data_IF_145313253728
#
_entry.id   IF_145313253728
#
_cell.length_a   1.000
_cell.length_b   1.000
_cell.length_c   1.000
_cell.angle_alpha   90.00
_cell.angle_beta   90.00
_cell.angle_gamma   90.00
#
_symmetry.space_group_name_H-M   'P 1'
#
loop_
_entity.id
_entity.type
_entity.pdbx_description
1 polymer ?
#
# COMPACT_ATOMS: atom_id res chain seq x y z
N UNK A 1 16.11 -1.24 23.93
CA UNK A 1 15.39 -2.51 23.50
C UNK A 1 15.75 -3.63 24.69
N UNK A 2 17.04 -3.99 24.94
CA UNK A 2 17.31 -5.35 25.42
C UNK A 2 16.52 -5.11 27.15
N UNK A 3 16.81 -3.90 28.14
CA UNK A 3 15.57 -3.25 29.02
C UNK A 3 14.20 -4.02 28.76
N UNK A 4 13.47 -3.70 27.70
CA UNK A 4 12.02 -3.53 27.70
C UNK A 4 11.65 -5.39 27.54
N UNK A 5 12.47 -6.25 26.64
CA UNK A 5 12.47 -7.49 26.75
C UNK A 5 12.50 -8.08 28.38
N UNK A 6 13.44 -7.70 29.44
CA UNK A 6 13.42 -8.04 30.30
C UNK A 6 12.37 -7.74 31.29
N UNK A 7 12.04 -6.04 31.15
CA UNK A 7 10.12 -5.57 31.80
C UNK A 7 9.47 -6.45 31.45
N UNK A 8 9.42 -6.71 30.22
CA UNK A 8 7.95 -7.50 29.56
C UNK A 8 8.46 -8.92 30.27
N UNK A 9 8.92 -9.23 30.49
CA UNK A 9 9.46 -11.26 30.92
C UNK A 9 9.27 -10.50 32.60
N UNK A 10 9.50 -9.90 33.16
CA UNK A 10 9.10 -9.59 34.43
C UNK A 10 8.14 -9.12 34.90
N UNK A 11 7.39 -8.97 33.87
CA UNK A 11 5.44 -8.14 33.76
C UNK A 11 5.05 -9.46 33.70
N UNK A 12 5.22 -10.26 32.95
CA UNK A 12 4.65 -11.86 32.70
C UNK A 12 4.72 -12.70 34.19
N UNK A 13 5.98 -13.32 34.69
CA UNK A 13 6.03 -13.83 36.12
C UNK A 13 5.51 -13.41 36.46
N UNK A 14 4.73 -12.12 37.28
CA UNK A 14 4.60 -11.09 38.18
C UNK A 14 3.09 -11.50 38.33
N UNK A 15 2.38 -11.48 37.33
CA UNK A 15 1.17 -12.03 36.62
C UNK A 15 0.45 -13.18 37.13
N UNK A 16 1.20 -14.46 37.14
CA UNK A 16 1.64 -15.83 37.31
C UNK A 16 2.68 -16.10 38.58
N UNK A 17 2.30 -15.18 39.99
CA UNK A 17 2.86 -15.91 41.08
C UNK A 17 3.03 -17.31 41.40
N UNK A 18 4.03 -17.86 41.02
CA UNK A 18 4.28 -19.50 41.59
C UNK A 18 5.48 -19.54 43.06
N UNK A 19 5.77 -18.45 43.65
CA UNK A 19 6.85 -18.48 44.27
C UNK A 19 6.12 -17.50 45.61
N UNK A 20 7.50 -17.81 46.85
CA UNK A 20 6.97 -16.86 48.33
C UNK A 20 7.21 -16.15 48.44
N UNK A 21 6.50 -15.26 48.78
CA UNK A 21 5.73 -13.65 49.29
C UNK A 21 6.86 -12.56 49.27
N UNK A 22 8.26 -13.17 50.03
CA UNK A 22 9.20 -11.80 50.43
C UNK A 22 9.97 -12.05 48.92
N UNK A 23 10.32 -13.11 48.45
CA UNK A 23 11.24 -12.91 46.99
C UNK A 23 9.95 -12.10 45.76
N UNK A 24 9.14 -12.38 46.01
CA UNK A 24 7.94 -11.82 44.84
C UNK A 24 7.70 -9.86 44.91
N UNK A 25 8.18 -9.65 46.36
CA UNK A 25 8.26 -8.00 46.73
C UNK A 25 9.34 -7.59 46.06
N UNK A 26 10.87 -8.59 46.01
CA UNK A 26 12.03 -7.42 46.02
C UNK A 26 12.12 -7.81 44.23
N UNK A 27 11.51 -8.76 43.68
CA UNK A 27 11.55 -8.84 41.97
C UNK A 27 10.22 -7.69 41.68
N UNK A 28 9.41 -7.62 42.31
CA UNK A 28 8.40 -6.28 42.08
C UNK A 28 9.20 -4.95 42.31
N UNK A 29 10.12 -4.79 43.80
CA UNK A 29 10.58 -3.69 43.45
C UNK A 29 11.88 -3.02 42.58
N UNK A 30 12.27 -4.28 41.99
CA UNK A 30 13.46 -4.04 40.95
C UNK A 30 12.37 -3.51 39.37
N UNK A 31 11.46 -4.57 39.54
CA UNK A 31 10.58 -3.58 38.27
C UNK A 31 10.11 -2.74 38.10
N UNK A 32 9.61 -2.34 39.17
CA UNK A 32 9.40 -0.44 39.38
C UNK A 32 10.50 0.12 39.14
N UNK A 33 11.69 -0.04 39.95
CA UNK A 33 12.77 0.70 39.48
C UNK A 33 12.76 0.27 38.21
N UNK A 34 12.83 -0.67 37.52
CA UNK A 34 13.91 -0.29 35.87
C UNK A 34 12.73 0.49 35.28
N UNK A 35 11.55 0.36 35.49
CA UNK A 35 10.59 1.16 34.91
C UNK A 35 10.46 2.94 34.61
N UNK A 36 10.78 3.14 36.06
CA UNK A 36 10.72 4.46 36.35
C UNK A 36 12.54 5.16 35.76
N UNK A 37 13.85 4.07 35.41
CA UNK A 37 14.06 4.99 35.01
C UNK A 37 14.02 5.35 34.04
N UNK A 38 13.03 4.01 33.31
CA UNK A 38 13.10 4.53 31.30
C UNK A 38 12.13 6.08 30.90
N UNK A 39 10.81 6.04 32.21
CA UNK A 39 9.53 6.77 32.31
C UNK A 39 9.49 8.05 32.73
N UNK A 40 11.68 8.23 32.84
CA UNK A 40 11.45 9.53 33.15
C UNK A 40 11.03 11.13 33.29
N UNK A 41 9.85 10.60 31.87
CA UNK A 41 8.96 12.20 31.63
C UNK A 41 7.88 12.28 31.84
N UNK A 42 7.22 11.08 32.67
CA UNK A 42 5.95 11.28 33.07
C UNK A 42 5.88 11.60 34.94
N UNK A 43 5.50 13.26 34.83
CA UNK A 43 5.42 13.86 36.53
C UNK A 43 4.53 12.83 37.01
N UNK A 44 3.51 11.99 36.55
CA UNK A 44 2.36 11.57 37.61
C UNK A 44 2.70 9.92 38.00
N UNK A 45 3.82 9.54 36.80
CA UNK A 45 4.33 8.44 37.20
C UNK A 45 5.26 8.41 38.55
N UNK A 46 6.04 9.42 38.40
CA UNK A 46 7.14 9.80 39.18
C UNK A 46 6.88 10.06 40.49
N UNK A 47 5.52 10.85 41.05
CA UNK A 47 5.24 10.75 42.40
C UNK A 47 4.06 9.88 42.90
N UNK A 48 3.42 9.22 41.87
CA UNK A 48 3.15 7.22 42.08
C UNK A 48 3.74 6.60 42.78
N UNK A 49 4.77 6.55 41.89
CA UNK A 49 5.92 5.65 41.98
C UNK A 49 6.76 5.76 43.52
N UNK A 50 6.70 6.95 43.70
CA UNK A 50 7.44 7.29 44.96
C UNK A 50 7.10 6.55 46.24
N UNK A 51 5.53 6.76 45.91
CA UNK A 51 4.70 6.16 47.11
C UNK A 51 4.99 4.85 47.50
N UNK A 52 4.63 4.48 45.98
CA UNK A 52 5.19 2.58 45.86
C UNK A 52 6.41 2.24 46.29
N UNK A 53 7.38 2.55 46.00
CA UNK A 53 8.66 2.06 46.32
C UNK A 53 8.83 2.28 47.52
N UNK A 54 8.74 3.32 47.95
CA UNK A 54 8.43 3.50 49.74
C UNK A 54 8.14 1.87 50.55
N UNK A 55 6.21 1.86 49.88
CA UNK A 55 5.75 1.17 50.77
C UNK A 55 6.14 -0.69 50.71
N UNK A 56 6.62 -0.51 49.33
CA UNK A 56 7.42 -2.02 49.40
C UNK A 56 8.20 -2.54 50.00
N UNK A 57 9.21 -0.96 49.98
CA UNK A 57 10.56 -1.16 50.95
C UNK A 57 10.07 -1.61 52.38
N UNK A 58 9.23 -1.52 53.15
CA UNK A 58 8.70 -1.32 54.07
C UNK A 58 7.80 -2.65 54.70
N UNK A 59 7.47 -3.50 53.63
CA UNK A 59 6.58 -4.52 53.16
C UNK A 59 5.03 -4.19 53.67
N UNK A 60 4.69 -2.98 53.35
CA UNK A 60 3.23 -2.97 53.90
C UNK A 60 1.95 -2.60 53.12
N UNK A 61 2.34 -3.84 51.80
CA UNK A 61 0.87 -3.47 50.78
C UNK A 61 0.05 -5.04 50.67
N UNK A 62 -1.12 -4.91 50.68
CA UNK A 62 -1.59 -5.91 50.16
C UNK A 62 -1.46 -6.51 48.52
N UNK A 63 -1.72 -7.90 48.73
CA UNK A 63 -1.58 -8.32 47.81
C UNK A 63 -2.58 -7.52 45.75
N UNK A 64 -3.67 -7.13 47.01
CA UNK A 64 -4.75 -6.22 45.47
C UNK A 64 -4.24 -4.71 45.30
N UNK A 65 -3.59 -4.19 46.36
CA UNK A 65 -2.55 -2.97 46.17
C UNK A 65 -1.80 -3.24 45.15
N UNK A 66 -1.20 -4.67 45.62
CA UNK A 66 0.33 -4.78 44.84
C UNK A 66 0.07 -5.15 43.26
N UNK A 67 -1.32 -5.75 42.80
CA UNK A 67 -1.77 -6.08 41.37
C UNK A 67 -2.55 -4.95 41.11
N UNK A 68 -3.05 -3.65 41.76
CA UNK A 68 -2.92 -2.54 41.30
C UNK A 68 -2.10 -1.58 41.32
N UNK A 69 -1.05 -1.52 41.29
CA UNK A 69 0.00 -0.87 41.02
C UNK A 69 0.83 -1.84 39.86
N UNK A 70 0.60 -2.99 39.87
CA UNK A 70 1.63 -3.16 38.59
C UNK A 70 1.06 -3.55 37.43
N UNK A 71 -0.60 -3.41 37.30
CA UNK A 71 -1.28 -3.08 36.19
C UNK A 71 -0.87 -1.43 35.78
N UNK A 72 -1.06 -0.35 36.58
CA UNK A 72 -0.89 0.83 36.55
C UNK A 72 0.50 0.56 35.58
N UNK A 73 2.16 0.17 36.10
CA UNK A 73 3.24 0.04 36.06
C UNK A 73 3.02 -0.56 34.04
N UNK A 74 2.46 -1.78 34.30
CA UNK A 74 2.48 -2.16 32.58
C UNK A 74 1.72 -1.13 31.87
N UNK A 75 0.68 0.01 32.29
CA UNK A 75 -0.10 0.53 31.22
C UNK A 75 0.74 1.32 30.70
N UNK A 76 1.90 1.65 31.85
CA UNK A 76 3.10 3.16 31.60
C UNK A 76 4.49 2.24 30.75
N UNK A 77 4.75 1.32 31.09
CA UNK A 77 5.40 0.30 30.58
C UNK A 77 4.92 0.33 28.95
N UNK A 78 3.70 -0.13 28.41
CA UNK A 78 3.21 -0.55 27.19
C UNK A 78 3.34 0.61 26.28
N UNK A 79 2.51 2.36 27.10
CA UNK A 79 2.45 3.29 26.55
C UNK A 79 4.21 3.57 25.67
N UNK A 80 5.00 3.11 26.39
CA UNK A 80 6.52 3.38 26.45
C UNK A 80 6.84 2.37 24.86
N UNK A 81 6.67 1.01 25.60
CA UNK A 81 6.97 0.15 24.48
C UNK A 81 6.59 0.54 22.85
N UNK A 82 4.83 0.75 22.94
CA UNK A 82 4.53 0.94 21.62
C UNK A 82 5.03 2.24 21.04
N UNK A 83 5.65 3.24 21.92
CA UNK A 83 6.32 4.35 20.39
C UNK A 83 7.22 3.90 20.51
N UNK A 84 8.13 3.20 21.53
CA UNK A 84 9.63 2.87 20.88
C UNK A 84 9.43 1.75 19.68
N UNK A 85 9.19 0.78 19.75
CA UNK A 85 8.75 -0.57 18.25
C UNK A 85 8.23 0.68 17.52
N UNK A 86 7.93 1.58 17.37
CA UNK A 86 7.13 2.09 16.53
C UNK A 86 8.70 3.21 15.70
N UNK A 87 9.31 4.02 16.28
CA UNK A 87 10.31 5.03 16.34
C UNK A 87 11.16 4.30 15.80
N UNK A 88 11.20 2.92 16.03
CA UNK A 88 12.50 2.06 15.90
C UNK A 88 12.33 1.20 14.90
N UNK A 89 11.17 0.78 14.15
CA UNK A 89 10.84 -0.55 13.55
C UNK A 89 12.34 -0.45 12.66
N UNK A 90 12.88 0.23 11.73
CA UNK A 90 13.90 0.09 11.31
C UNK A 90 14.82 -1.05 11.60
N UNK A 91 15.18 -1.30 13.01
CA UNK A 91 16.25 -1.70 13.89
C UNK A 91 15.75 -2.63 14.69
N UNK A 92 14.40 -2.80 15.00
CA UNK A 92 13.65 -3.85 16.43
C UNK A 92 13.87 -4.93 15.95
N UNK A 93 14.49 -5.64 14.92
CA UNK A 93 14.82 -6.88 14.39
C UNK A 93 16.17 -7.20 15.00
N UNK A 94 17.01 -6.08 15.02
CA UNK A 94 18.59 -6.62 15.86
C UNK A 94 18.12 -6.83 17.17
N UNK A 95 17.39 -6.50 18.01
CA UNK A 95 17.36 -6.98 19.15
C UNK A 95 15.89 -7.89 19.71
N UNK A 96 14.93 -7.82 19.12
CA UNK A 96 13.48 -8.74 19.23
C UNK A 96 13.60 -9.93 18.03
N UNK A 97 13.62 -11.02 18.34
CA UNK A 97 13.13 -12.11 18.24
C UNK A 97 12.09 -12.33 17.85
N UNK A 98 11.18 -12.98 16.59
CA UNK A 98 10.49 -13.54 16.60
C UNK A 98 9.32 -14.02 18.21
N UNK A 99 10.12 -14.71 18.85
CA UNK A 99 9.77 -14.87 20.22
C UNK A 99 9.22 -13.45 21.11
N UNK A 100 10.11 -12.82 20.91
CA UNK A 100 9.81 -11.69 22.11
C UNK A 100 8.93 -10.62 20.97
N UNK A 101 8.78 -10.63 19.44
CA UNK A 101 7.77 -9.88 19.20
C UNK A 101 6.35 -10.47 19.50
N UNK A 102 6.11 -11.70 19.39
CA UNK A 102 5.01 -12.24 19.87
C UNK A 102 4.67 -12.19 21.60
N UNK A 103 4.88 -12.12 22.24
CA UNK A 103 5.52 -12.08 23.56
C UNK A 103 4.69 -10.12 23.65
N UNK A 104 5.47 -9.35 23.32
CA UNK A 104 4.89 -7.83 22.83
C UNK A 104 3.33 -7.58 22.98
N UNK A 105 3.24 -8.26 21.20
CA UNK A 105 1.95 -8.65 20.68
C UNK A 105 0.72 -9.36 21.73
N UNK A 106 0.84 -10.59 22.37
CA UNK A 106 0.40 -10.65 23.07
C UNK A 106 -0.07 -9.85 24.58
N UNK A 107 1.18 -9.19 25.17
CA UNK A 107 1.10 -8.07 26.25
C UNK A 107 0.13 -7.39 26.02
N UNK A 108 0.23 -6.56 24.94
CA UNK A 108 -1.04 -5.90 24.46
C UNK A 108 -2.13 -6.00 24.28
N UNK A 109 -2.42 -7.45 23.42
CA UNK A 109 -3.55 -7.87 23.39
C UNK A 109 -4.45 -7.93 24.59
N UNK A 110 -3.76 -8.84 25.34
CA UNK A 110 -4.07 -9.31 27.13
C UNK A 110 -4.11 -8.32 27.56
N UNK A 111 -3.24 -7.19 27.36
CA UNK A 111 -3.36 -6.49 28.60
C UNK A 111 -4.42 -5.44 28.57
N UNK A 112 -4.79 -5.61 29.88
CA UNK A 112 -5.97 -4.92 30.36
C UNK A 112 -5.76 -2.97 30.11
N UNK A 113 -5.21 -2.51 28.82
CA UNK A 113 -5.10 -1.32 28.46
C UNK A 113 -6.02 -0.28 27.69
N UNK A 114 -6.18 0.85 27.75
CA UNK A 114 -6.76 1.69 27.00
C UNK A 114 -6.89 1.31 25.55
N UNK A 115 -8.00 1.26 24.56
CA UNK A 115 -7.84 1.20 22.98
C UNK A 115 -6.74 2.02 21.84
N UNK A 116 -6.16 3.37 22.74
CA UNK A 116 -5.15 4.02 21.73
C UNK A 116 -3.57 3.20 22.22
N UNK A 117 -3.59 2.95 23.51
CA UNK A 117 -2.17 2.37 23.93
C UNK A 117 -2.24 0.62 23.34
N UNK A 118 -3.57 -0.16 23.39
CA UNK A 118 -3.53 -1.03 22.86
C UNK A 118 -3.12 -1.22 21.17
N UNK A 119 -3.73 -0.28 20.46
CA UNK A 119 -3.84 -0.09 19.10
C UNK A 119 -2.68 -0.03 18.62
N UNK A 120 -1.84 1.28 19.30
CA UNK A 120 -0.50 2.22 18.73
C UNK A 120 0.37 0.87 18.83
N UNK A 121 0.24 -0.51 20.02
CA UNK A 121 1.33 -1.11 19.98
C UNK A 121 0.99 -2.85 19.20
N UNK A 122 -0.35 -2.90 18.91
CA UNK A 122 -0.42 -4.07 18.10
C UNK A 122 0.47 -3.46 16.86
N UNK A 123 -0.44 -2.44 16.43
CA UNK A 123 0.09 -1.93 14.99
C UNK A 123 1.91 -1.53 15.07
N UNK A 124 2.78 -1.18 15.98
CA UNK A 124 4.12 -1.15 15.93
C UNK A 124 4.32 -2.44 16.04
N UNK A 125 3.83 -3.68 16.54
CA UNK A 125 4.56 -4.90 16.14
C UNK A 125 4.23 -5.60 15.21
N UNK A 126 2.76 -4.87 14.40
CA UNK A 126 2.78 -5.03 12.89
C UNK A 126 3.47 -4.88 12.31
N UNK A 127 3.99 -3.73 12.06
CA UNK A 127 5.08 -2.81 11.19
C UNK A 127 6.45 -3.82 10.94
N UNK A 128 6.56 -4.60 12.19
CA UNK A 128 8.04 -5.18 12.34
C UNK A 128 7.86 -6.97 11.57
N UNK A 129 6.44 -6.72 10.72
CA UNK A 129 6.40 -8.35 9.83
C UNK A 129 5.90 -8.14 8.40
N UNK A 130 6.57 -6.35 7.92
CA UNK A 130 6.46 -6.14 7.12
C UNK A 130 6.60 -7.15 5.46
N UNK A 131 7.69 -7.60 5.94
CA UNK A 131 8.36 -8.42 4.83
C UNK A 131 8.22 -9.86 5.40
N UNK A 132 8.68 -10.00 6.58
CA UNK A 132 8.83 -11.51 6.30
C UNK A 132 7.86 -12.51 7.27
N UNK A 133 6.45 -11.36 7.57
CA UNK A 133 5.26 -12.22 7.28
C UNK A 133 4.63 -11.52 7.14
N UNK A 134 3.98 -11.22 5.61
CA UNK A 134 3.39 -9.90 5.62
C UNK A 134 1.59 -9.68 5.80
N UNK A 135 1.34 -11.06 5.33
CA UNK A 135 -0.09 -11.45 6.00
C UNK A 135 -0.23 -11.55 7.10
N UNK A 136 0.42 -11.17 8.19
CA UNK A 136 1.13 -11.27 9.64
C UNK A 136 0.58 -9.82 10.02
N UNK A 137 1.38 -9.02 8.94
CA UNK A 137 1.31 -7.78 9.44
C UNK A 137 0.39 -6.77 8.76
N UNK A 138 -0.24 -7.38 7.57
CA UNK A 138 -1.71 -7.15 7.53
C UNK A 138 -2.99 -7.33 8.49
N UNK A 139 -3.12 -8.42 8.70
CA UNK A 139 -4.18 -8.74 9.72
C UNK A 139 -4.01 -7.96 11.05
N UNK A 140 -2.57 -7.81 11.62
CA UNK A 140 -2.56 -7.27 12.83
C UNK A 140 -2.88 -5.45 12.53
N UNK A 141 -2.52 -4.78 11.63
CA UNK A 141 -2.85 -3.53 10.92
C UNK A 141 -4.37 -3.48 11.38
N UNK A 142 -4.86 -4.58 10.75
CA UNK A 142 -6.41 -4.27 10.34
C UNK A 142 -7.08 -4.43 12.04
N UNK A 143 -6.61 -5.39 12.52
CA UNK A 143 -6.55 -5.19 14.11
C UNK A 143 -6.60 -4.66 15.11
N UNK A 144 -5.61 -3.37 14.92
CA UNK A 144 -4.86 -2.09 15.21
C UNK A 144 -6.16 -1.25 15.29
N UNK A 145 -6.64 -1.03 14.10
CA UNK A 145 -7.90 0.12 13.30
C UNK A 145 -9.01 -0.60 13.79
N UNK A 146 -9.24 -1.50 13.74
CA UNK A 146 -10.24 -1.87 14.90
C UNK A 146 -10.32 -1.70 15.93
N UNK A 147 -9.60 -1.74 16.77
CA UNK A 147 -9.60 -1.87 18.27
C UNK A 147 -9.65 -0.03 18.85
N UNK A 148 -8.91 0.87 17.55
CA UNK A 148 -9.11 2.17 17.54
C UNK A 148 -9.39 2.60 16.22
N UNK A 149 -10.70 3.12 15.70
CA UNK A 149 -10.51 3.40 14.51
C UNK A 149 -9.91 4.74 13.74
N UNK A 150 -9.57 5.54 15.00
CA UNK A 150 -9.17 6.69 15.13
C UNK A 150 -7.36 6.65 15.20
N UNK A 151 -7.05 5.34 15.08
CA UNK A 151 -5.35 5.74 15.37
C UNK A 151 -4.48 6.10 14.39
N UNK A 152 -5.18 6.40 13.14
CA UNK A 152 -4.28 7.52 12.33
C UNK A 152 -4.37 8.82 12.73
N UNK A 153 -5.03 9.36 12.91
CA UNK A 153 -4.65 10.71 14.38
C UNK A 153 -3.47 10.69 14.97
N UNK A 154 -3.51 9.21 15.87
CA UNK A 154 -2.63 9.37 16.47
C UNK A 154 -0.94 9.35 15.59
N UNK A 155 -1.13 8.40 14.55
CA UNK A 155 0.13 8.27 13.56
C UNK A 155 0.27 9.92 12.82
N UNK A 156 -0.28 10.86 12.98
CA UNK A 156 -0.70 12.56 12.09
C UNK A 156 -1.04 12.53 11.07
N UNK A 157 -2.12 11.06 10.66
CA UNK A 157 -2.72 11.44 9.66
C UNK A 157 -4.31 11.68 9.71
N UNK A 158 -4.82 12.20 8.32
CA UNK A 158 -6.51 12.50 9.05
C UNK A 158 -7.56 11.53 8.32
N UNK A 159 -7.46 10.59 8.98
CA UNK A 159 -7.66 9.11 8.48
C UNK A 159 -8.75 8.33 9.48
N UNK A 160 -9.97 7.91 9.20
CA UNK A 160 -11.09 7.10 10.51
C UNK A 160 -11.13 5.57 9.76
N UNK A 161 -10.73 4.65 10.48
CA UNK A 161 -11.24 3.00 9.79
C UNK A 161 -12.66 2.18 10.53
N UNK A 162 -13.63 3.20 9.50
CA UNK A 162 -15.00 2.68 9.67
C UNK A 162 -15.26 1.33 9.74
N UNK A 163 -14.28 -0.15 9.60
CA UNK A 163 -14.64 -1.23 9.64
C UNK A 163 -14.90 -1.30 8.24
N UNK A 164 -15.95 -2.10 7.84
CA UNK A 164 -16.85 -2.62 6.71
C UNK A 164 -17.15 -1.40 5.13
N UNK A 165 -17.07 -0.49 5.85
CA UNK A 165 -16.39 1.08 4.91
C UNK A 165 -15.83 0.69 3.23
N UNK A 166 -14.87 0.21 3.41
CA UNK A 166 -14.53 -0.53 1.99
C UNK A 166 -14.65 -2.23 2.16
N UNK A 167 -15.81 -2.08 1.47
CA UNK A 167 -15.94 -3.44 0.71
C UNK A 167 -14.86 -4.15 -0.21
N UNK A 168 -13.97 -4.91 0.23
CA UNK A 168 -12.65 -5.59 -0.51
C UNK A 168 -13.23 -6.53 -1.23
N UNK A 169 -12.86 -6.59 -2.58
CA UNK A 169 -12.30 -7.54 -3.43
C UNK A 169 -11.05 -8.42 -3.19
N UNK A 170 -11.05 -9.41 -2.87
CA UNK A 170 -10.28 -10.25 -2.28
C UNK A 170 -9.97 -11.26 -3.78
N UNK A 171 -8.43 -10.97 -4.12
CA UNK A 171 -7.72 -11.96 -5.42
C UNK A 171 -7.15 -12.75 -4.69
N UNK A 172 -7.52 -14.68 -4.83
CA UNK A 172 -7.11 -15.41 -4.57
C UNK A 172 -6.32 -16.14 -5.68
N UNK A 173 -6.72 -16.03 -6.71
CA UNK A 173 -6.04 -16.42 -7.73
C UNK A 173 -4.74 -14.68 -8.45
N UNK A 174 -4.39 -15.37 -8.99
CA UNK A 174 -3.46 -14.51 -9.97
C UNK A 174 -4.03 -14.11 -11.21
N UNK A 175 -4.39 -12.84 -11.73
CA UNK A 175 -5.14 -12.25 -12.39
C UNK A 175 -4.28 -12.20 -13.53
N UNK A 176 -3.08 -12.76 -13.58
CA UNK A 176 -1.97 -12.95 -14.90
C UNK A 176 -2.05 -14.49 -15.37
N UNK A 177 -2.32 -15.08 -14.83
CA UNK A 177 -1.76 -16.64 -14.95
C UNK A 177 -2.95 -17.75 -14.69
N UNK A 178 -3.50 -17.58 -13.43
CA UNK A 178 -4.71 -18.07 -12.85
C UNK A 178 -4.12 -18.50 -11.63
N UNK A 179 -2.48 -18.92 -11.71
CA UNK A 179 -2.16 -19.80 -10.37
C UNK A 179 -2.63 -19.28 -9.05
N UNK A 180 -2.71 -20.36 -8.19
CA UNK A 180 -3.77 -20.63 -6.80
C UNK A 180 -3.06 -21.03 -5.53
N UNK A 181 -3.30 -20.70 -4.54
CA UNK A 181 -2.33 -21.47 -3.10
C UNK A 181 -1.58 -21.51 -3.39
N UNK A 182 -0.54 -22.29 -3.27
CA UNK A 182 0.96 -22.41 -3.22
C UNK A 182 1.79 -21.59 -4.42
N UNK A 183 1.09 -21.15 -5.66
CA UNK A 183 1.34 -20.18 -6.37
C UNK A 183 1.49 -18.60 -6.16
N UNK A 184 1.03 -18.49 -5.27
CA UNK A 184 0.74 -17.19 -4.96
C UNK A 184 1.09 -16.96 -3.29
N UNK A 185 1.81 -16.21 -3.20
CA UNK A 185 2.36 -15.51 -1.71
C UNK A 185 2.35 -14.01 -0.95
N UNK A 186 2.02 -14.38 -0.09
CA UNK A 186 2.40 -12.75 0.21
C UNK A 186 3.65 -12.16 -0.01
N UNK A 187 4.13 -10.68 0.02
CA UNK A 187 5.30 -10.73 -0.43
C UNK A 187 5.20 -9.64 0.38
N UNK A 188 4.66 -8.60 0.53
CA UNK A 188 5.05 -7.27 1.19
C UNK A 188 3.86 -6.48 1.47
N UNK A 189 3.46 -6.24 2.87
CA UNK A 189 2.37 -5.23 3.63
C UNK A 189 2.93 -3.89 3.79
N UNK A 190 2.76 -3.27 2.56
CA UNK A 190 2.65 -1.93 2.63
C UNK A 190 1.30 -0.89 3.86
N UNK A 191 2.63 0.04 4.25
CA UNK A 191 1.68 0.68 5.80
C UNK A 191 0.78 1.98 5.20
N UNK A 192 -0.63 1.59 4.58
CA UNK A 192 -1.32 2.65 3.25
C UNK A 192 -2.01 3.48 4.31
N UNK A 193 -2.05 3.66 5.32
CA UNK A 193 -2.76 4.18 5.90
C UNK A 193 -1.93 5.66 5.81
N UNK A 194 -0.51 5.89 5.84
CA UNK A 194 0.50 6.96 5.47
C UNK A 194 0.30 7.65 4.43
N UNK A 195 -0.77 7.23 3.41
CA UNK A 195 -1.37 7.60 1.86
C UNK A 195 -2.81 8.40 2.09
N UNK A 196 -3.74 7.86 2.83
CA UNK A 196 -4.93 7.84 3.31
C UNK A 196 -5.66 9.64 3.33
N UNK A 197 -4.60 10.38 3.78
CA UNK A 197 -5.41 10.95 4.00
C UNK A 197 -7.11 11.84 3.49
N UNK A 198 -7.80 11.84 4.29
CA UNK A 198 -9.34 12.13 4.21
C UNK A 198 -9.91 11.26 2.90
N UNK A 199 -9.27 10.01 2.68
CA UNK A 199 -9.69 9.08 1.72
C UNK A 199 -9.92 7.70 2.73
N UNK A 200 -11.21 7.52 3.15
CA UNK A 200 -11.84 6.22 3.64
C UNK A 200 -12.21 5.23 2.80
N UNK A 201 -11.65 4.69 1.15
CA UNK A 201 -12.24 4.48 0.36
C UNK A 201 -11.28 2.81 0.45
N UNK A 202 -9.94 3.24 0.98
CA UNK A 202 -8.98 2.59 1.28
C UNK A 202 -8.88 1.32 2.59
N UNK A 203 -8.58 0.60 3.13
CA UNK A 203 -8.19 -0.10 4.31
C UNK A 203 -6.81 0.19 4.33
N UNK A 204 -6.45 0.69 6.10
CA UNK A 204 -5.14 1.12 6.47
C UNK A 204 -4.27 0.14 5.90
N UNK A 205 -4.12 -0.89 5.36
CA UNK A 205 -2.86 -2.00 5.03
C UNK A 205 -3.38 -2.26 3.40
N UNK A 206 -1.93 -2.37 3.06
CA UNK A 206 -2.23 -3.08 1.26
C UNK A 206 -1.21 -4.25 1.31
N UNK A 207 -2.00 -5.58 1.27
CA UNK A 207 -0.74 -6.79 0.90
C UNK A 207 -0.80 -6.56 -0.62
N UNK A 208 0.64 -6.96 -0.57
CA UNK A 208 1.17 -7.30 -1.82
C UNK A 208 1.24 -8.68 -2.21
N UNK A 209 0.59 -9.26 -3.03
CA UNK A 209 1.24 -10.77 -3.40
C UNK A 209 1.94 -11.24 -4.73
N UNK A 210 2.62 -11.79 -4.63
CA UNK A 210 3.80 -12.59 -5.73
C UNK A 210 3.10 -14.10 -6.08
N UNK A 211 3.34 -13.92 -7.60
CA UNK A 211 3.06 -15.18 -8.30
C UNK A 211 3.99 -15.82 -8.64
N UNK A 212 4.95 -16.90 -7.71
CA UNK A 212 5.90 -18.16 -8.53
C UNK A 212 5.71 -18.15 -9.77
N UNK A 213 4.34 -18.67 -10.43
CA UNK A 213 4.75 -19.24 -11.52
C UNK A 213 4.71 -18.19 -12.78
N UNK A 214 4.30 -16.57 -12.48
CA UNK A 214 4.45 -16.08 -13.46
C UNK A 214 5.64 -14.85 -13.39
N UNK A 215 5.74 -14.42 -11.77
CA UNK A 215 6.11 -13.41 -11.79
C UNK A 215 5.60 -12.69 -11.35
N UNK A 216 4.87 -11.75 -11.54
CA UNK A 216 4.19 -10.74 -11.81
C UNK A 216 3.69 -10.43 -9.51
N UNK A 217 3.70 -9.05 -9.64
CA UNK A 217 2.63 -8.81 -7.99
C UNK A 217 1.26 -8.51 -8.47
N UNK A 218 0.83 -8.77 -7.61
CA UNK A 218 -0.88 -8.09 -7.43
C UNK A 218 -1.18 -7.74 -6.05
N UNK A 219 -2.22 -6.71 -5.67
CA UNK A 219 -2.63 -6.77 -4.65
C UNK A 219 -3.66 -7.92 -4.00
N UNK A 220 -3.62 -8.28 -2.70
CA UNK A 220 -4.44 -9.29 -1.95
C UNK A 220 -5.78 -8.96 -1.77
N UNK A 221 -5.95 -7.52 -1.62
CA UNK A 221 -7.32 -6.46 -1.42
C UNK A 221 -6.95 -5.61 -2.43
N UNK A 222 -8.56 -5.32 -2.73
CA UNK A 222 -8.78 -3.99 -3.02
C UNK A 222 -10.22 -3.14 -3.50
N UNK A 223 -10.63 -2.16 -2.74
CA UNK A 223 -12.01 -2.05 -2.73
C UNK A 223 -13.16 -2.08 -4.24
N UNK A 224 -13.91 -2.58 -3.85
CA UNK A 224 -14.63 -3.44 -5.10
C UNK A 224 -15.53 -1.90 -5.77
N UNK A 225 -15.91 -1.13 -4.84
CA UNK A 225 -16.79 -0.46 -5.41
C UNK A 225 -16.04 1.16 -5.60
N UNK A 226 -16.44 2.21 -6.91
CA UNK A 226 -15.92 3.37 -7.21
C UNK A 226 -14.36 2.98 -7.55
N UNK A 227 -14.14 2.04 -8.39
CA UNK A 227 -13.14 1.97 -9.47
C UNK A 227 -12.89 3.02 -10.19
N UNK A 228 -13.88 3.50 -11.48
CA UNK A 228 -13.62 4.96 -11.70
C UNK A 228 -13.36 6.26 -11.29
N UNK A 229 -13.74 6.22 -9.63
CA UNK A 229 -13.32 7.49 -8.61
C UNK A 229 -12.43 7.48 -8.10
N UNK A 230 -11.37 6.20 -8.24
CA UNK A 230 -10.33 5.41 -7.85
C UNK A 230 -9.45 5.90 -8.66
N UNK A 231 -9.47 5.87 -10.14
CA UNK A 231 -9.28 5.45 -11.00
C UNK A 231 -8.91 7.13 -11.42
N UNK A 232 -9.35 8.34 -11.33
CA UNK A 232 -9.85 9.18 -11.64
C UNK A 232 -9.91 10.84 -10.99
N UNK A 233 -10.51 11.84 -11.30
CA UNK A 233 -11.02 12.76 -11.10
C UNK A 233 -9.64 13.55 -10.65
N UNK A 234 -8.73 13.51 -11.87
CA UNK A 234 -7.68 14.52 -12.59
C UNK A 234 -7.79 15.65 -12.44
N UNK A 235 -9.17 16.04 -13.25
CA UNK A 235 -9.38 17.46 -13.09
C UNK A 235 -10.59 17.83 -12.05
N UNK A 236 -10.48 17.69 -10.92
CA UNK A 236 -11.10 17.85 -10.11
C UNK A 236 -11.25 18.73 -9.08
N UNK A 237 -11.70 19.79 -8.53
CA UNK A 237 -11.17 21.00 -7.98
C UNK A 237 -10.60 22.13 -8.21
N UNK A 238 -10.98 22.58 -9.16
CA UNK A 238 -10.64 24.01 -10.06
C UNK A 238 -11.66 24.70 -11.23
N UNK A 239 -11.68 25.59 -10.90
CA UNK A 239 -12.84 26.56 -11.79
C UNK A 239 -12.98 26.36 -12.82
N UNK A 240 -13.86 25.96 -13.52
CA UNK A 240 -14.64 25.15 -14.86
C UNK A 240 -13.72 25.77 -16.25
N UNK A 241 -13.14 25.88 -15.95
CA UNK A 241 -12.68 26.65 -17.47
C UNK A 241 -11.03 26.09 -17.99
N UNK A 242 -9.95 26.02 -17.09
CA UNK A 242 -8.70 25.74 -16.87
C UNK A 242 -8.53 24.29 -16.75
N UNK A 243 -7.84 23.19 -17.64
CA UNK A 243 -7.36 22.08 -17.30
C UNK A 243 -6.06 22.46 -17.33
N UNK A 244 -5.56 21.74 -16.12
CA UNK A 244 -3.64 21.82 -16.07
C UNK A 244 -3.26 20.22 -16.38
N UNK A 245 -1.99 20.72 -16.64
CA UNK A 245 -1.68 19.55 -17.72
C UNK A 245 -0.66 18.69 -16.42
N UNK A 246 0.08 17.60 -16.00
CA UNK A 246 0.37 17.17 -15.24
C UNK A 246 2.21 16.86 -15.63
N UNK A 247 1.89 17.07 -16.63
CA UNK A 247 3.45 17.31 -17.28
C UNK A 247 3.23 18.43 -18.81
N UNK A 248 4.98 18.46 -19.42
CA UNK A 248 5.08 19.52 -20.22
C UNK A 248 4.05 18.33 -21.73
N UNK A 249 3.63 18.80 -22.58
CA UNK A 249 3.27 18.09 -23.84
C UNK A 249 4.31 17.88 -24.61
N UNK A 250 5.14 18.49 -24.54
CA UNK A 250 6.18 18.42 -25.14
C UNK A 250 6.74 16.70 -24.89
N UNK A 251 6.60 16.45 -23.55
CA UNK A 251 7.37 15.08 -23.38
C UNK A 251 6.81 14.38 -24.10
N UNK A 252 5.87 14.00 -24.60
CA UNK A 252 5.35 13.19 -25.40
C UNK A 252 5.57 12.92 -26.82
N UNK A 253 6.44 14.24 -27.62
CA UNK A 253 6.70 14.72 -28.90
C UNK A 253 7.72 13.05 -28.81
N UNK A 254 8.43 12.58 -28.38
CA UNK A 254 9.42 11.69 -28.48
C UNK A 254 8.57 10.28 -28.79
N UNK A 255 7.81 10.25 -28.20
CA UNK A 255 6.66 8.96 -28.10
C UNK A 255 5.84 8.95 -29.45
N UNK A 256 5.51 10.24 -30.18
CA UNK A 256 4.66 9.96 -31.29
C UNK A 256 5.83 9.92 -32.47
N UNK A 257 6.82 10.85 -32.55
CA UNK A 257 7.65 10.55 -33.03
C UNK A 257 8.17 9.02 -33.40
N UNK A 258 8.11 7.86 -32.44
CA UNK A 258 8.69 6.57 -32.19
C UNK A 258 6.95 5.85 -33.32
N UNK A 259 6.11 6.80 -32.81
CA UNK A 259 4.60 6.32 -33.52
C UNK A 259 4.80 6.17 -35.34
N UNK A 260 5.13 7.60 -35.47
CA UNK A 260 5.62 7.35 -37.24
C UNK A 260 5.87 7.01 -37.55
N UNK A 261 7.04 6.44 -37.26
CA UNK A 261 8.52 5.38 -37.36
C UNK A 261 7.76 4.02 -37.58
N UNK A 262 6.80 4.14 -36.99
CA UNK A 262 6.88 2.50 -37.15
C UNK A 262 4.99 2.11 -37.96
N UNK A 263 4.04 3.14 -38.02
CA UNK A 263 3.10 3.36 -38.56
C UNK A 263 2.41 4.52 -39.10
N UNK A 264 2.55 4.61 -40.86
CA UNK A 264 1.87 5.81 -41.14
C UNK A 264 0.23 6.10 -41.17
N UNK A 265 -0.16 5.03 -40.30
CA UNK A 265 -1.56 5.19 -39.61
C UNK A 265 -2.40 6.11 -38.97
N UNK A 266 -3.32 6.65 -39.15
CA UNK A 266 -3.82 8.02 -38.07
C UNK A 266 -5.03 7.31 -37.39
N UNK A 267 -5.67 6.19 -37.43
CA UNK A 267 -6.34 5.73 -36.37
C UNK A 267 -6.08 5.20 -35.03
N UNK A 268 -6.75 6.46 -34.31
CA UNK A 268 -5.84 6.32 -32.75
C UNK A 268 -6.92 6.65 -31.62
N UNK A 269 -6.60 5.36 -31.03
CA UNK A 269 -6.90 5.22 -29.59
C UNK A 269 -6.57 5.59 -28.33
N UNK A 270 -6.89 6.15 -27.52
CA UNK A 270 -6.66 6.43 -26.09
C UNK A 270 -7.53 5.26 -24.63
N UNK A 271 -6.71 4.80 -24.21
CA UNK A 271 -7.27 4.06 -23.13
C UNK A 271 -7.09 5.12 -22.07
N UNK A 272 -7.84 5.68 -21.15
CA UNK A 272 -7.13 6.61 -20.19
C UNK A 272 -6.69 7.35 -20.34
N UNK A 273 -7.78 8.74 -20.50
CA UNK A 273 -7.11 9.50 -20.88
C UNK A 273 -6.41 10.55 -19.82
N UNK A 274 -6.75 10.38 -18.41
CA UNK A 274 -6.22 11.22 -17.56
C UNK A 274 -6.67 12.91 -17.66
N UNK A 275 -5.45 13.33 -17.69
CA UNK A 275 -5.64 14.98 -17.85
C UNK A 275 -5.95 15.33 -19.46
N UNK A 276 -5.73 14.38 -20.60
CA UNK A 276 -5.72 14.58 -21.48
C UNK A 276 -4.70 15.31 -22.52
N UNK A 277 -3.45 15.51 -21.82
CA UNK A 277 -2.25 15.61 -22.42
C UNK A 277 -2.09 14.81 -23.37
N UNK A 278 -2.15 13.77 -23.49
CA UNK A 278 -1.64 12.51 -24.61
C UNK A 278 -2.40 12.50 -25.86
N UNK A 279 -3.75 12.68 -25.55
CA UNK A 279 -5.01 12.99 -26.53
C UNK A 279 -4.59 14.14 -27.20
N UNK A 280 -3.98 15.37 -26.61
CA UNK A 280 -4.08 16.57 -27.03
C UNK A 280 -2.71 16.57 -28.13
N UNK A 281 -1.99 16.10 -27.66
CA UNK A 281 -0.37 15.97 -28.52
C UNK A 281 -1.17 14.79 -29.57
N UNK A 282 -1.65 13.80 -29.82
CA UNK A 282 -2.42 13.13 -30.85
C UNK A 282 -3.42 14.36 -31.81
N UNK A 283 -4.09 15.35 -31.43
CA UNK A 283 -4.63 16.17 -32.58
C UNK A 283 -3.53 17.10 -32.59
N UNK A 284 -2.94 17.10 -32.39
CA UNK A 284 -1.44 18.34 -32.66
C UNK A 284 -1.00 17.38 -33.91
N UNK A 285 -0.53 16.19 -33.53
CA UNK A 285 0.06 15.07 -34.85
C UNK A 285 -0.59 15.04 -35.94
N UNK A 286 -1.90 15.09 -35.58
CA UNK A 286 -2.79 15.13 -37.02
C UNK A 286 -3.90 13.48 -36.91
N UNK A 287 -3.84 12.90 -36.01
CA UNK A 287 -4.12 11.48 -35.70
C UNK A 287 -6.00 11.70 -35.23
N UNK A 288 -6.50 10.56 -36.06
CA UNK A 288 -8.31 10.69 -35.85
C UNK A 288 -8.45 9.61 -34.44
N UNK A 289 -8.47 10.66 -33.31
CA UNK A 289 -8.36 10.35 -32.29
C UNK A 289 -9.83 9.85 -31.75
N UNK A 290 -10.28 8.98 -31.19
CA UNK A 290 -11.04 8.31 -30.22
C UNK A 290 -10.32 7.57 -28.64
N UNK A 291 -11.16 7.89 -27.85
CA UNK A 291 -10.89 7.48 -26.34
C UNK A 291 -11.84 7.14 -25.69
N UNK A 292 -11.51 6.21 -24.36
CA UNK A 292 -11.98 5.36 -23.50
C UNK A 292 -11.92 5.95 -22.00
N UNK A 293 -12.40 6.39 -21.39
CA UNK A 293 -12.28 6.81 -20.00
C UNK A 293 -13.52 5.89 -18.59
N UNK A 294 -12.87 5.32 -18.03
CA UNK A 294 -13.79 5.19 -16.71
C UNK A 294 -14.21 6.11 -16.08
N UNK A 295 -13.51 7.32 -15.73
CA UNK A 295 -13.81 8.52 -14.12
C UNK A 295 -14.64 9.62 -15.80
N UNK A 296 -16.19 9.57 -15.42
CA UNK A 296 -16.68 10.15 -15.58
C UNK A 296 -16.55 11.62 -16.10
N UNK A 297 -16.10 12.46 -14.74
CA UNK A 297 -15.81 13.83 -14.79
C UNK A 297 -14.86 14.19 -15.64
N UNK A 298 -13.57 12.87 -15.85
CA UNK A 298 -12.62 13.08 -16.73
C UNK A 298 -12.97 13.18 -18.42
N UNK A 299 -13.68 12.09 -18.93
CA UNK A 299 -14.28 11.51 -19.56
C UNK A 299 -15.01 13.11 -20.67
N UNK A 300 -16.48 13.74 -19.39
CA UNK A 300 -16.81 14.81 -20.31
C UNK A 300 -16.46 15.82 -19.99
N UNK A 301 -15.45 16.23 -19.43
CA UNK A 301 -14.41 18.20 -19.37
C UNK A 301 -13.38 17.93 -20.53
N UNK A 302 -12.89 16.76 -20.51
CA UNK A 302 -11.64 16.86 -21.77
C UNK A 302 -12.24 16.47 -22.88
N UNK A 303 -13.23 15.56 -23.05
CA UNK A 303 -14.24 15.95 -24.37
C UNK A 303 -14.93 17.20 -24.80
N UNK A 304 -15.09 18.03 -23.72
CA UNK A 304 -15.67 19.40 -23.64
C UNK A 304 -14.51 20.16 -24.32
N UNK A 305 -13.26 20.20 -23.90
CA UNK A 305 -12.21 21.02 -24.34
C UNK A 305 -10.82 20.56 -25.72
N UNK A 306 -11.22 19.60 -25.60
CA UNK A 306 -10.42 18.88 -27.27
C UNK A 306 -11.64 18.60 -27.99
N UNK A 307 -13.00 18.54 -27.83
CA UNK A 307 -13.52 17.92 -29.16
C UNK A 307 -13.80 16.70 -29.67
N UNK A 308 -13.71 15.65 -28.77
CA UNK A 308 -12.70 14.13 -29.25
C UNK A 308 -14.26 13.83 -28.62
N UNK A 309 -14.52 12.34 -29.14
CA UNK A 309 -15.67 11.51 -28.42
C UNK A 309 -15.05 10.69 -27.71
N UNK A 310 -15.00 11.16 -26.36
CA UNK A 310 -14.77 10.17 -25.38
C UNK A 310 -15.53 9.13 -24.62
N UNK A 311 -15.56 7.99 -25.04
CA UNK A 311 -16.51 6.76 -24.66
C UNK A 311 -16.75 6.90 -22.44
N UNK A 312 -17.27 7.14 -21.92
CA UNK A 312 -17.52 6.94 -20.54
C UNK A 312 -18.04 5.41 -20.12
N UNK A 313 -16.96 4.22 -20.12
CA UNK A 313 -16.57 3.05 -19.82
C UNK A 313 -15.34 2.53 -18.87
N UNK A 314 -15.75 1.10 -18.34
CA UNK A 314 -14.49 0.75 -18.80
C UNK A 314 -13.96 -0.07 -19.85
N UNK A 315 -12.93 -0.11 -19.95
CA UNK A 315 -12.41 -0.76 -21.36
C UNK A 315 -12.65 -2.04 -21.72
N UNK A 316 -12.87 -2.71 -20.70
CA UNK A 316 -13.89 -3.93 -20.73
C UNK A 316 -15.24 -4.09 -21.28
N UNK A 317 -15.81 -3.24 -21.34
CA UNK A 317 -17.11 -2.54 -21.89
C UNK A 317 -17.48 -2.41 -23.51
N UNK A 318 -16.19 -1.14 -23.26
CA UNK A 318 -15.62 -0.61 -24.88
C UNK A 318 -15.71 -1.87 -26.32
N UNK A 319 -16.84 -1.76 -26.68
CA UNK A 319 -16.88 -2.27 -28.12
C UNK A 319 -16.14 -1.53 -29.36
N UNK A 320 -15.09 -1.50 -29.99
CA UNK A 320 -14.76 -0.81 -31.22
C UNK A 320 -15.41 -1.40 -32.25
N UNK A 321 -15.94 -0.46 -33.08
CA UNK A 321 -16.39 -0.60 -34.45
C UNK A 321 -15.08 -0.45 -35.51
N UNK A 322 -13.79 -0.36 -35.40
CA UNK A 322 -12.90 -0.35 -36.30
C UNK A 322 -11.21 -0.74 -35.17
N UNK A 323 -10.37 -1.29 -36.02
CA UNK A 323 -9.44 -1.35 -35.64
C UNK A 323 -8.32 -0.14 -35.86
N UNK A 324 -7.18 0.21 -35.06
CA UNK A 324 -6.55 0.96 -34.50
C UNK A 324 -5.69 1.08 -35.67
N UNK A 325 -4.45 2.34 -36.11
CA UNK A 325 -3.08 2.23 -36.23
C UNK A 325 -2.56 2.62 -34.76
N UNK A 326 -2.84 2.94 -34.06
CA UNK A 326 -2.19 3.60 -32.75
C UNK A 326 -3.25 2.88 -31.58
N UNK A 327 -2.23 2.58 -30.62
CA UNK A 327 -3.54 2.47 -29.09
C UNK A 327 -2.05 2.92 -27.99
N UNK A 328 -3.14 3.40 -27.57
CA UNK A 328 -1.88 3.44 -26.22
C UNK A 328 -2.40 3.48 -25.10
N UNK A 329 -2.10 2.84 -23.83
CA UNK A 329 -2.37 2.54 -22.78
C UNK A 329 -1.58 3.69 -21.64
N UNK A 330 -1.53 4.67 -21.28
CA UNK A 330 -0.35 5.49 -20.77
C UNK A 330 -0.53 5.38 -18.75
N UNK A 331 -0.31 4.12 -18.23
CA UNK A 331 0.24 4.18 -16.57
C UNK A 331 -1.84 4.07 -16.71
N UNK A 332 -2.04 2.92 -17.21
CA UNK A 332 -3.23 2.06 -16.88
C UNK A 332 -3.13 0.40 -16.75
N UNK A 333 -2.55 -0.07 -17.19
CA UNK A 333 -1.65 -1.69 -16.75
C UNK A 333 -2.44 -1.71 -15.11
N UNK A 334 -1.51 -1.25 -14.75
CA UNK A 334 -1.27 -1.17 -13.18
C UNK A 334 -2.28 -0.60 -12.26
N UNK A 335 -3.64 -0.48 -12.93
CA UNK A 335 -4.46 -0.10 -12.24
C UNK A 335 -6.09 -1.11 -13.02
N UNK A 336 -6.13 -1.70 -13.47
CA UNK A 336 -6.85 -2.94 -14.13
C UNK A 336 -6.97 -4.70 -12.97
N UNK A 337 -8.05 -4.74 -12.77
CA UNK A 337 -7.92 -5.80 -12.24
C UNK A 337 -7.54 -7.37 -13.02
N UNK A 338 -7.96 -7.08 -14.33
CA UNK A 338 -7.98 -7.75 -15.51
C UNK A 338 -7.40 -7.92 -16.92
N UNK A 339 -6.04 -7.23 -16.17
CA UNK A 339 -4.94 -6.83 -17.60
C UNK A 339 -4.92 -7.59 -18.72
N UNK A 340 -4.56 -9.15 -18.09
CA UNK A 340 -4.74 -10.09 -19.75
C UNK A 340 -6.08 -10.01 -20.34
N UNK A 341 -7.28 -9.78 -20.03
CA UNK A 341 -8.63 -9.53 -20.96
C UNK A 341 -8.26 -7.83 -21.16
N UNK A 342 -7.96 -6.93 -20.58
CA UNK A 342 -7.39 -5.09 -21.43
C UNK A 342 -6.65 -5.98 -22.26
N UNK A 343 -5.34 -6.54 -22.06
CA UNK A 343 -4.83 -6.57 -23.11
C UNK A 343 -5.09 -7.61 -24.34
N UNK A 344 -5.90 -8.33 -24.24
CA UNK A 344 -6.27 -9.10 -25.83
C UNK A 344 -7.12 -8.47 -26.31
N UNK A 345 -8.17 -7.21 -25.20
CA UNK A 345 -9.30 -6.57 -26.03
C UNK A 345 -8.00 -5.31 -27.06
N UNK A 346 -7.32 -4.77 -26.43
CA UNK A 346 -6.09 -3.89 -27.15
C UNK A 346 -5.62 -4.75 -28.43
N UNK A 347 -4.95 -5.68 -28.53
CA UNK A 347 -4.88 -7.13 -29.11
C UNK A 347 -5.89 -7.15 -30.35
N UNK A 348 -7.13 -6.73 -30.12
CA UNK A 348 -8.06 -7.53 -30.78
C UNK A 348 -8.31 -6.44 -31.79
N UNK A 349 -8.32 -4.90 -31.24
CA UNK A 349 -8.71 -3.45 -31.60
C UNK A 349 -7.03 -3.18 -32.69
N UNK A 350 -6.35 -3.54 -32.76
CA UNK A 350 -5.23 -3.40 -33.22
C UNK A 350 -4.53 -3.60 -34.40
N UNK A 351 -4.81 -2.55 -35.31
CA UNK A 351 -4.62 -3.14 -36.41
C UNK A 351 -3.05 -3.83 -37.25
N UNK A 352 -3.76 -4.43 -38.22
CA UNK A 352 -2.74 -5.14 -39.19
C UNK A 352 -1.01 -3.87 -39.08
N UNK A 353 -0.13 -4.11 -38.71
CA UNK A 353 0.89 -3.23 -38.61
C UNK A 353 0.67 -2.09 -37.93
N UNK A 354 -0.04 -2.12 -36.74
CA UNK A 354 -0.12 -0.82 -35.90
C UNK A 354 0.50 -0.98 -34.90
N UNK A 355 0.35 -0.59 -34.06
CA UNK A 355 1.54 -0.26 -32.61
C UNK A 355 0.27 0.01 -31.46
N UNK A 356 0.94 -0.97 -30.05
CA UNK A 356 -0.12 -0.51 -29.24
C UNK A 356 1.42 -0.28 -28.30
N UNK A 357 1.45 0.89 -27.66
CA UNK A 357 1.76 1.59 -26.70
C UNK A 357 1.60 1.67 -25.20
N UNK A 358 2.66 0.83 -24.09
CA UNK A 358 2.43 0.29 -22.97
C UNK A 358 3.06 1.11 -22.12
N UNK A 359 2.88 2.14 -21.06
CA UNK A 359 3.82 2.79 -20.55
C UNK A 359 2.91 1.93 -18.72
N UNK A 360 3.95 2.01 -18.10
CA UNK A 360 4.10 1.12 -16.47
C UNK A 360 4.54 1.43 -15.64
N UNK A 361 4.63 1.26 -14.78
CA UNK A 361 6.09 0.89 -13.56
C UNK A 361 6.82 -0.43 -13.58
N UNK A 362 8.01 -0.80 -13.71
CA UNK A 362 8.90 -1.85 -13.60
C UNK A 362 9.35 -2.00 -12.60
N UNK A 363 9.12 -3.05 -11.46
CA UNK A 363 9.39 -3.52 -10.40
C UNK A 363 10.81 -3.73 -10.07
N UNK A 364 11.35 -4.20 -11.31
CA UNK A 364 12.90 -4.82 -11.28
C UNK A 364 13.94 -3.54 -12.25
N UNK A 365 13.21 -2.56 -12.59
CA UNK A 365 14.41 -1.63 -12.84
C UNK A 365 15.33 -1.49 -12.36
N UNK A 366 16.18 -0.79 -12.88
CA UNK A 366 17.66 -0.24 -11.71
C UNK A 366 17.10 0.50 -10.64
N UNK A 367 16.17 1.56 -10.78
CA UNK A 367 16.00 2.62 -9.83
C UNK A 367 14.84 2.04 -9.01
N UNK A 368 14.02 1.05 -9.23
CA UNK A 368 13.09 0.28 -8.08
C UNK A 368 13.80 -0.55 -7.43
N UNK A 369 14.98 -1.24 -7.90
CA UNK A 369 15.71 -2.41 -7.39
C UNK A 369 17.04 -1.51 -6.06
N UNK A 370 17.00 -0.30 -6.46
CA UNK A 370 17.81 0.49 -5.54
C UNK A 370 17.01 1.35 -4.20
N UNK A 371 15.79 1.38 -4.63
CA UNK A 371 14.67 2.08 -3.91
C UNK A 371 14.22 1.04 -2.78
N UNK A 372 14.19 -0.16 -3.34
CA UNK A 372 13.49 -1.57 -2.75
C UNK A 372 12.00 -1.39 -2.55
N UNK A 373 11.62 -1.47 -1.40
CA UNK A 373 10.01 -1.04 -0.87
C UNK A 373 10.08 0.36 -0.45
N UNK A 374 11.07 1.24 -0.57
CA UNK A 374 10.70 2.55 -0.47
C UNK A 374 10.24 3.06 -2.00
N UNK A 375 10.28 2.35 -3.32
CA UNK A 375 10.12 2.47 -4.80
C UNK A 375 8.16 3.50 -4.30
N UNK A 376 7.83 4.42 -4.33
CA UNK A 376 6.56 4.66 -4.36
C UNK A 376 5.65 3.92 -4.65
N UNK A 377 5.60 3.19 -6.48
CA UNK A 377 4.77 3.02 -6.81
C UNK A 377 4.26 1.77 -5.77
N UNK A 378 4.96 0.79 -4.54
CA UNK A 378 4.60 0.04 -3.70
C UNK A 378 3.50 0.70 -2.55
N UNK A 379 3.10 2.15 -2.39
CA UNK A 379 2.45 2.73 -1.70
C UNK A 379 1.35 3.30 -2.46
N UNK A 380 1.22 3.45 -4.40
CA UNK A 380 0.18 4.13 -4.66
C UNK A 380 -0.98 3.39 -4.55
N UNK A 381 -2.27 3.91 -4.01
CA UNK A 381 -3.09 3.34 -3.41
C UNK A 381 -4.36 2.77 -4.47
N UNK A 382 -4.15 2.88 -5.33
CA UNK A 382 -5.07 2.63 -6.89
C UNK A 382 -4.13 2.11 -7.71
N UNK A 383 -2.77 1.45 -7.36
CA UNK A 383 -2.24 0.22 -7.92
C UNK A 383 -2.39 -1.02 -7.77
N UNK A 384 -3.09 -2.02 -8.65
CA UNK A 384 -3.42 -3.22 -8.33
C UNK A 384 -2.81 -4.02 -9.07
N UNK A 385 -1.86 -3.57 -9.73
CA UNK A 385 -0.54 -4.81 -10.43
C UNK A 385 0.68 -4.16 -10.27
N UNK A 386 1.79 -4.76 -10.45
CA UNK A 386 2.86 -4.23 -10.77
C UNK A 386 3.88 -5.28 -11.50
N UNK A 387 4.09 -4.81 -12.50
CA UNK A 387 4.69 -6.05 -13.16
C UNK A 387 6.28 -5.71 -14.10
N UNK A 388 7.26 -6.56 -14.41
CA UNK A 388 8.60 -6.33 -15.34
C UNK A 388 8.72 -6.04 -16.34
N UNK A 389 9.68 -5.77 -17.09
CA UNK A 389 9.97 -5.87 -18.29
C UNK A 389 9.78 -7.65 -18.81
N UNK A 390 10.36 -8.27 -18.13
CA UNK A 390 10.66 -9.55 -18.15
C UNK A 390 9.33 -10.68 -18.33
N UNK A 391 8.55 -9.83 -16.99
CA UNK A 391 7.26 -11.17 -16.47
C UNK A 391 6.10 -10.25 -17.51
N UNK A 392 6.26 -8.67 -17.72
CA UNK A 392 5.21 -8.18 -19.22
C UNK A 392 5.77 -9.00 -20.40
N UNK A 393 7.22 -9.08 -21.27
CA UNK A 393 6.79 -9.49 -22.03
C UNK A 393 6.91 -11.06 -22.27
N UNK A 394 7.19 -11.76 -21.06
CA UNK A 394 6.26 -13.33 -21.32
C UNK A 394 5.26 -13.40 -21.77
N UNK A 395 4.00 -12.38 -20.63
CA UNK A 395 2.95 -12.30 -20.69
C UNK A 395 2.25 -12.26 -22.62
N UNK A 396 3.20 -11.03 -22.93
CA UNK A 396 2.52 -10.87 -24.40
C UNK A 396 2.49 -11.70 -24.97
N UNK A 397 3.94 -12.56 -25.55
CA UNK A 397 4.19 -13.27 -26.05
C UNK A 397 3.24 -14.72 -25.81
N UNK A 398 2.88 -14.93 -24.86
CA UNK A 398 1.73 -16.06 -24.39
C UNK A 398 0.38 -15.34 -25.54
N UNK A 399 0.04 -14.10 -25.57
CA UNK A 399 -1.34 -13.46 -26.44
C UNK A 399 -0.92 -13.31 -27.51
N UNK A 400 0.56 -13.70 -28.06
CA UNK A 400 0.66 -13.35 -29.54
C UNK A 400 0.99 -11.99 -29.86
N UNK A 401 1.66 -11.13 -28.65
CA UNK A 401 2.01 -9.91 -29.13
C UNK A 401 3.69 -9.90 -29.12
N UNK A 402 4.62 -8.95 -29.03
CA UNK A 402 5.78 -8.43 -29.11
C UNK A 402 6.47 -7.37 -28.79
N UNK A 403 7.21 -6.98 -28.31
CA UNK A 403 7.98 -5.69 -28.01
C UNK A 403 9.01 -5.93 -29.07
N UNK A 404 8.58 -4.64 -29.67
CA UNK A 404 9.40 -4.03 -31.18
C UNK A 404 10.23 -3.04 -30.74
N UNK A 405 9.95 -1.92 -29.60
CA UNK A 405 11.02 -1.45 -28.70
C UNK A 405 10.38 -1.08 -27.07
N UNK A 406 11.77 -0.41 -26.94
CA UNK A 406 11.72 -0.47 -25.06
C UNK A 406 12.31 0.92 -24.99
N UNK A 407 11.88 1.71 -24.14
CA UNK A 407 12.40 3.25 -23.39
C UNK A 407 12.04 3.18 -22.12
N UNK A 408 13.03 4.01 -21.31
CA UNK A 408 12.63 4.40 -20.13
C UNK A 408 11.63 5.75 -19.92
N UNK A 409 10.57 5.97 -19.11
CA UNK A 409 9.66 7.26 -19.15
C UNK A 409 10.34 7.65 -18.65
N UNK A 410 9.73 9.71 -19.30
CA UNK A 410 10.74 10.77 -18.94
C UNK A 410 9.98 11.06 -18.40
N UNK A 411 8.01 10.98 -18.03
CA UNK A 411 7.41 11.16 -16.92
C UNK A 411 7.56 10.43 -15.64
N UNK A 412 7.35 9.68 -15.33
CA UNK A 412 8.18 8.76 -14.06
C UNK A 412 9.54 8.38 -13.61
N UNK A 413 10.16 8.22 -12.84
CA UNK A 413 11.04 7.59 -12.32
C UNK A 413 10.53 5.99 -11.88
N UNK A 414 10.97 4.73 -12.78
CA UNK A 414 11.01 3.37 -12.38
C UNK A 414 10.01 3.05 -13.29
N UNK A 415 9.49 3.57 -14.33
CA UNK A 415 8.69 3.18 -15.39
C UNK A 415 9.28 3.16 -16.50
N UNK A 416 8.33 2.44 -16.99
CA UNK A 416 8.72 1.93 -18.76
C UNK A 416 7.74 2.19 -19.89
N UNK A 417 8.22 1.91 -20.83
CA UNK A 417 7.25 2.45 -22.06
C UNK A 417 7.66 1.62 -23.59
N UNK A 418 6.78 0.74 -23.81
CA UNK A 418 6.78 -0.48 -24.70
C UNK A 418 6.13 -0.26 -25.71
N UNK A 419 6.63 -0.52 -27.08
CA UNK A 419 5.82 -0.43 -27.68
C UNK A 419 5.78 -1.71 -28.74
N UNK A 420 4.56 -2.41 -28.80
CA UNK A 420 4.03 -3.46 -29.06
C UNK A 420 3.24 -3.88 -29.93
N UNK A 421 3.45 -4.89 -31.13
CA UNK A 421 2.87 -5.01 -32.26
C UNK A 421 2.50 -6.62 -31.95
N UNK A 422 1.11 -6.81 -32.98
CA UNK A 422 0.77 -8.32 -33.29
C UNK A 422 2.52 -9.53 -33.73
N UNK A 423 2.33 -10.33 -33.13
CA UNK A 423 3.78 -11.16 -33.40
C UNK A 423 3.28 -11.76 -34.56
N UNK A 424 4.42 -12.21 -35.51
CA UNK A 424 4.49 -12.59 -36.65
C UNK A 424 4.07 -14.68 -36.92
#
# INVERSE_FOLDING_TARGET
>A
MDQMISILQAIEEQKNPTLNSNDNNIKILELYKTIYEIVNDKNSYVEQSTVMLNALSENNLSEEEKQQWLAYAAGIFASYMAVKLYEERGIVREYFSCEDLNRALEFFLNGNFGPEVTSVGVYACAQQYITEEPMRCYELTKTAFTIHPDLAGILGVAYRYEGAAAEEQITDECPFCGGKDRDIIPYYCSPQVLKLENNPVFPPAKLWMKCDRCGNYFTYNFPKDKVGAINGHYTSGRSNIILENKFALATYNQIFQQFKRMTPGKEYLEIGVGTGEMLAVALEFGYHAEAVEICREDSERISLALGVDIKWCDITDYEAEKQYDVIVMGDVLEHVIHPVEVLKKAKKMLADGGVLWISTPNYNCAYARMQNFAHCMWHELNHYTYVSYETLEALLKTIQLEIVHYEMSTRYNGSMELFVRHAK
#
